data_IF_425932355002
#
_entry.id   IF_425932355002
#
_cell.length_a   1.000
_cell.length_b   1.000
_cell.length_c   1.000
_cell.angle_alpha   90.00
_cell.angle_beta   90.00
_cell.angle_gamma   90.00
#
_symmetry.space_group_name_H-M   'P 1'
#
loop_
_entity.id
_entity.type
_entity.pdbx_description
1 polymer ?
#
# COMPACT_ATOMS: atom_id res chain seq x y z
N UNK A 1 -18.36 13.87 4.08
CA UNK A 1 -17.65 13.42 2.77
C UNK A 1 -18.44 11.95 2.58
N UNK A 2 -18.03 11.21 1.42
CA UNK A 2 -18.02 9.64 1.63
C UNK A 2 -17.43 8.91 2.69
N UNK A 3 -18.11 7.73 3.23
CA UNK A 3 -17.64 7.03 4.10
C UNK A 3 -17.36 5.96 3.27
N UNK A 4 -16.07 6.12 3.02
CA UNK A 4 -15.22 4.88 2.25
C UNK A 4 -15.23 3.47 2.75
N UNK A 5 -15.06 3.75 4.46
CA UNK A 5 -14.99 2.17 5.33
C UNK A 5 -15.97 1.47 5.43
N UNK A 6 -15.99 0.54 4.68
CA UNK A 6 -16.76 -0.55 5.49
C UNK A 6 -16.76 -1.94 5.77
N UNK A 7 -17.32 -1.88 7.07
CA UNK A 7 -16.95 -2.96 8.05
C UNK A 7 -16.39 -4.34 7.41
N UNK A 8 -14.98 -5.08 7.69
CA UNK A 8 -14.57 -6.47 7.33
C UNK A 8 -15.82 -7.79 7.08
N UNK A 9 -16.34 -8.31 6.18
CA UNK A 9 -17.31 -9.54 6.57
C UNK A 9 -17.10 -10.32 8.23
N UNK A 10 -18.23 -10.33 8.62
CA UNK A 10 -18.12 -10.34 10.15
C UNK A 10 -18.12 -12.32 9.82
N UNK A 11 -17.43 -12.68 10.69
CA UNK A 11 -16.77 -13.98 10.99
C UNK A 11 -15.64 -14.27 9.66
N UNK A 12 -15.21 -13.57 9.05
CA UNK A 12 -14.45 -13.82 7.88
C UNK A 12 -12.58 -14.13 8.12
N UNK A 13 -12.11 -14.08 7.49
CA UNK A 13 -10.63 -14.66 7.57
C UNK A 13 -9.60 -13.12 8.04
N UNK A 14 -10.44 -12.45 7.10
CA UNK A 14 -10.14 -10.92 6.94
C UNK A 14 -10.43 -10.02 8.02
N UNK A 15 -11.55 -10.71 8.79
CA UNK A 15 -11.87 -10.29 10.34
C UNK A 15 -11.12 -10.63 11.70
N UNK A 16 -10.69 -11.63 11.56
CA UNK A 16 -9.89 -12.15 12.07
C UNK A 16 -8.45 -11.61 12.06
N UNK A 17 -8.14 -11.53 11.00
CA UNK A 17 -6.28 -11.69 10.65
C UNK A 17 -6.29 -9.83 11.19
N UNK A 18 -7.62 -9.26 11.25
CA UNK A 18 -7.62 -8.02 11.58
C UNK A 18 -7.29 -8.05 12.97
N UNK A 19 -8.33 -8.34 13.64
CA UNK A 19 -8.25 -8.18 15.15
C UNK A 19 -6.88 -9.29 15.77
N UNK A 20 -6.30 -9.74 14.86
CA UNK A 20 -5.06 -10.94 15.65
C UNK A 20 -3.73 -9.56 15.06
N UNK A 21 -4.07 -8.67 14.68
CA UNK A 21 -2.98 -7.78 14.12
C UNK A 21 -3.42 -6.31 14.62
N UNK A 22 -4.63 -5.86 15.53
CA UNK A 22 -5.14 -4.28 16.07
C UNK A 22 -4.16 -3.52 16.86
N UNK A 23 -3.14 -4.47 17.28
CA UNK A 23 -2.09 -3.42 17.75
C UNK A 23 -0.74 -3.03 16.92
N UNK A 24 -0.79 -3.65 15.84
CA UNK A 24 0.32 -2.74 15.35
C UNK A 24 -0.98 -2.35 14.26
N UNK A 25 -1.87 -2.10 13.56
CA UNK A 25 -2.45 -0.93 13.14
C UNK A 25 -2.76 0.71 14.07
N UNK A 26 -2.97 0.33 14.84
CA UNK A 26 -3.04 1.40 16.50
C UNK A 26 -1.88 2.03 16.38
N UNK A 27 -0.51 1.34 16.46
CA UNK A 27 1.01 1.82 16.57
C UNK A 27 1.07 2.69 15.37
N UNK A 28 0.51 1.93 13.87
CA UNK A 28 0.60 2.97 13.08
C UNK A 28 -0.47 4.10 12.84
N UNK A 29 -1.50 3.90 13.57
CA UNK A 29 -2.56 5.29 13.29
C UNK A 29 -1.56 6.32 14.57
N UNK A 30 -1.45 6.01 15.81
CA UNK A 30 -0.83 6.89 16.36
C UNK A 30 0.74 7.09 16.17
N UNK A 31 1.45 6.96 15.05
CA UNK A 31 2.44 7.13 14.99
C UNK A 31 3.12 9.42 14.55
N UNK A 32 3.63 9.56 15.25
CA UNK A 32 4.21 10.92 15.22
C UNK A 32 3.89 11.53 13.85
N UNK A 33 4.37 10.71 12.31
CA UNK A 33 3.99 11.04 10.98
C UNK A 33 2.65 11.27 11.13
N UNK A 34 1.50 10.37 11.34
CA UNK A 34 0.66 10.37 10.98
C UNK A 34 -0.43 11.56 11.76
N UNK A 35 0.23 11.72 13.02
CA UNK A 35 -0.39 12.89 13.94
C UNK A 35 -0.06 13.67 13.27
N UNK A 36 1.35 14.15 13.47
CA UNK A 36 1.78 15.54 12.39
C UNK A 36 0.82 15.58 11.63
N UNK A 37 0.76 14.87 10.41
CA UNK A 37 -0.27 15.09 9.28
C UNK A 37 -1.43 15.85 9.66
N UNK A 38 -2.30 14.89 10.39
CA UNK A 38 -3.39 15.16 11.30
C UNK A 38 -3.94 16.41 11.93
N UNK A 39 -2.92 17.13 12.59
CA UNK A 39 -2.75 18.30 13.27
C UNK A 39 -2.04 19.43 12.47
N UNK A 40 -1.00 19.19 11.52
CA UNK A 40 -0.54 20.27 10.69
C UNK A 40 0.45 20.79 11.39
N UNK A 41 1.20 19.60 11.81
CA UNK A 41 2.78 20.11 12.91
C UNK A 41 3.71 19.32 12.21
N UNK A 42 3.64 18.31 11.05
CA UNK A 42 4.80 18.22 11.27
C UNK A 42 5.64 18.52 10.11
N UNK A 43 6.66 18.26 10.17
CA UNK A 43 7.94 19.08 9.08
C UNK A 43 7.94 18.88 7.88
N UNK A 44 7.93 19.84 7.04
CA UNK A 44 7.61 20.10 5.55
C UNK A 44 8.93 18.50 4.65
N UNK A 45 10.14 18.71 5.19
CA UNK A 45 10.89 18.11 5.15
C UNK A 45 10.82 16.31 5.54
N UNK A 46 10.07 16.36 6.23
CA UNK A 46 9.83 15.00 6.72
C UNK A 46 9.05 14.58 5.65
N UNK A 47 7.69 15.51 5.29
CA UNK A 47 6.54 15.11 4.76
C UNK A 47 7.75 14.60 3.15
N UNK A 48 8.02 15.58 2.72
CA UNK A 48 8.90 15.45 1.46
C UNK A 48 9.66 13.98 0.99
N UNK A 49 10.55 14.16 2.44
CA UNK A 49 11.41 12.81 1.97
C UNK A 49 10.46 11.33 2.12
N UNK A 50 9.01 11.62 3.03
CA UNK A 50 7.88 10.84 2.85
C UNK A 50 7.52 10.41 1.83
N UNK A 51 6.87 11.53 0.88
CA UNK A 51 6.55 11.68 -0.53
C UNK A 51 7.91 10.74 -1.65
N UNK A 52 9.11 11.11 -1.73
CA UNK A 52 10.04 10.40 -2.18
C UNK A 52 10.20 8.95 -2.31
N UNK A 53 9.98 8.26 -0.97
CA UNK A 53 9.95 6.88 -0.01
C UNK A 53 8.88 6.76 -0.70
N UNK A 54 7.37 7.16 -0.78
CA UNK A 54 6.07 6.57 -1.07
C UNK A 54 6.24 6.00 -2.69
N UNK A 55 7.08 7.23 -3.73
CA UNK A 55 7.27 6.75 -4.56
C UNK A 55 7.83 5.74 -5.37
N UNK A 56 8.93 5.30 -4.72
CA UNK A 56 9.89 4.18 -4.89
C UNK A 56 9.12 3.30 -4.20
N UNK A 57 8.48 3.08 -3.21
CA UNK A 57 7.42 1.87 -2.37
C UNK A 57 6.24 1.65 -3.79
N UNK A 58 5.24 2.92 -3.89
CA UNK A 58 4.40 2.41 -5.15
C UNK A 58 4.84 1.70 -6.21
N UNK A 59 6.03 1.87 -6.83
CA UNK A 59 6.80 1.28 -8.14
C UNK A 59 6.65 -0.01 -7.89
N UNK A 60 7.17 -0.13 -6.90
CA UNK A 60 7.41 -1.92 -6.18
C UNK A 60 5.97 -2.54 -6.42
N UNK A 61 5.13 -1.98 -5.31
CA UNK A 61 3.62 -2.11 -5.08
C UNK A 61 3.15 -2.58 -6.47
N UNK A 62 2.92 -1.58 -7.34
CA UNK A 62 2.40 -1.94 -8.68
C UNK A 62 2.84 -2.78 -9.00
N UNK A 63 4.13 -3.12 -9.40
CA UNK A 63 4.62 -4.64 -9.80
C UNK A 63 4.04 -5.95 -9.06
N UNK A 64 4.13 -5.75 -7.97
CA UNK A 64 3.60 -7.00 -7.17
C UNK A 64 1.83 -7.56 -7.16
N UNK A 65 1.42 -6.03 -7.33
CA UNK A 65 -0.26 -5.98 -7.64
C UNK A 65 -0.81 -6.35 -8.97
N UNK A 66 0.12 -6.07 -10.14
CA UNK A 66 0.33 -6.83 -11.35
C UNK A 66 0.53 -8.19 -11.47
N UNK A 67 1.38 -8.45 -10.79
CA UNK A 67 1.89 -9.70 -10.99
C UNK A 67 0.52 -10.73 -10.61
N UNK A 68 -0.30 -10.03 -9.25
CA UNK A 68 -1.30 -10.83 -8.67
C UNK A 68 -2.53 -10.80 -9.76
N UNK A 69 -2.42 -9.44 -10.21
CA UNK A 69 -3.61 -9.26 -11.69
C UNK A 69 -3.27 -10.69 -12.33
N UNK A 70 -2.42 -10.69 -12.80
CA UNK A 70 -1.45 -12.02 -14.19
C UNK A 70 -2.35 -13.37 -13.62
N UNK A 71 -2.26 -13.94 -12.08
CA UNK A 71 -2.11 -14.65 -11.78
C UNK A 71 -3.70 -14.79 -11.26
N UNK A 72 -4.61 -13.89 -11.31
CA UNK A 72 -5.70 -13.84 -10.83
C UNK A 72 -6.69 -14.20 -12.31
N UNK A 73 -7.92 -15.41 -12.48
CA UNK A 73 -9.12 -15.37 -13.21
C UNK A 73 -9.19 -13.55 -13.55
N UNK A 74 -8.91 -13.29 -14.04
CA UNK A 74 -9.45 -11.70 -15.01
C UNK A 74 -11.11 -11.56 -15.07
N UNK A 75 -11.82 -12.99 -15.71
CA UNK A 75 -12.90 -12.56 -15.03
C UNK A 75 -13.61 -12.99 -14.61
N UNK A 76 -13.65 -13.39 -13.30
CA UNK A 76 -13.62 -13.34 -11.70
C UNK A 76 -14.16 -11.89 -11.24
N UNK A 77 -14.96 -11.39 -10.14
CA UNK A 77 -14.77 -10.08 -10.15
C UNK A 77 -13.97 -9.82 -8.94
N UNK A 78 -12.71 -10.54 -8.74
CA UNK A 78 -11.44 -10.43 -7.90
C UNK A 78 -10.75 -9.37 -8.97
N UNK A 79 -10.35 -9.95 -10.48
CA UNK A 79 -9.45 -9.57 -10.96
C UNK A 79 -9.75 -8.09 -11.93
N UNK A 80 -10.91 -7.59 -11.78
CA UNK A 80 -11.50 -6.42 -12.03
C UNK A 80 -11.62 -5.55 -11.04
N UNK A 81 -11.73 -6.28 -10.06
CA UNK A 81 -11.68 -5.23 -8.50
C UNK A 81 -10.18 -4.78 -8.47
N UNK A 82 -8.66 -5.85 -8.56
CA UNK A 82 -7.75 -5.46 -8.34
C UNK A 82 -7.38 -4.37 -9.54
N UNK A 83 -7.55 -4.84 -10.68
CA UNK A 83 -7.77 -4.09 -11.71
C UNK A 83 -7.76 -2.44 -11.34
N UNK A 84 -8.98 -2.17 -11.41
CA UNK A 84 -9.51 -0.37 -10.63
C UNK A 84 -8.81 0.08 -9.73
N UNK A 85 -8.26 -0.48 -8.70
CA UNK A 85 -7.40 -0.58 -7.44
C UNK A 85 -6.11 -0.55 -8.37
N UNK A 86 -5.16 -1.27 -9.02
CA UNK A 86 -4.28 -0.50 -9.94
C UNK A 86 -4.28 0.73 -10.42
N UNK A 87 -5.20 0.52 -11.39
CA UNK A 87 -5.37 2.18 -11.84
C UNK A 87 -5.33 3.63 -10.90
N UNK A 88 -6.32 3.35 -9.83
CA UNK A 88 -6.22 4.53 -8.77
C UNK A 88 -4.84 4.83 -7.76
N UNK A 89 -4.26 3.83 -7.58
CA UNK A 89 -2.67 3.81 -7.31
C UNK A 89 -2.17 4.11 -8.54
N UNK A 90 -2.39 3.95 -9.78
CA UNK A 90 -1.48 5.15 -10.64
C UNK A 90 -1.54 6.61 -10.51
N UNK A 91 -2.86 6.79 -10.77
CA UNK A 91 -3.84 8.48 -10.79
C UNK A 91 -3.04 9.00 -9.47
N UNK A 92 -3.05 8.51 -8.18
CA UNK A 92 -2.03 9.24 -7.22
C UNK A 92 -0.32 9.38 -7.13
N UNK A 93 -0.01 8.40 -7.86
CA UNK A 93 2.02 8.66 -8.37
C UNK A 93 1.70 9.78 -9.27
N UNK A 94 0.90 10.06 -10.13
CA UNK A 94 0.97 10.94 -11.19
C UNK A 94 0.51 12.18 -10.79
N UNK A 95 -0.34 12.35 -10.12
CA UNK A 95 -0.97 13.68 -9.48
C UNK A 95 -0.85 14.48 -8.38
N UNK A 96 -0.25 13.34 -7.17
CA UNK A 96 0.13 14.05 -5.82
C UNK A 96 1.81 13.66 -5.74
N UNK A 97 2.90 12.49 -6.53
CA UNK A 97 3.67 12.73 -5.58
C UNK A 97 4.47 13.84 -6.83
N UNK A 98 4.42 14.08 -8.18
CA UNK A 98 4.74 14.57 -9.11
C UNK A 98 5.19 16.75 -8.21
N UNK A 99 4.03 16.59 -7.71
CA UNK A 99 4.24 17.61 -7.31
C UNK A 99 5.08 17.88 -6.19
N UNK A 100 5.34 17.04 -5.14
CA UNK A 100 6.00 17.37 -4.42
C UNK A 100 7.56 16.83 -4.24
N UNK A 101 8.03 16.00 -5.17
CA UNK A 101 8.92 15.37 -5.51
C UNK A 101 9.64 15.49 -7.12
N UNK A 102 10.42 15.98 -7.59
CA UNK A 102 11.05 15.76 -9.20
C UNK A 102 12.03 15.35 -9.18
N UNK A 103 12.29 14.68 -8.34
CA UNK A 103 13.32 13.35 -9.04
C UNK A 103 13.17 12.16 -7.35
N UNK A 104 12.23 11.30 -6.99
CA UNK A 104 12.17 10.11 -6.15
C UNK A 104 13.30 9.34 -5.74
N UNK A 105 14.29 9.11 -7.26
CA UNK A 105 15.61 8.11 -6.92
C UNK A 105 16.38 8.86 -6.58
N UNK A 106 16.18 9.90 -6.33
CA UNK A 106 17.90 10.83 -6.14
C UNK A 106 18.66 10.29 -4.98
N UNK A 107 18.31 9.64 -4.17
CA UNK A 107 18.66 8.89 -2.88
C UNK A 107 18.00 6.94 -2.64
N UNK A 108 17.45 6.84 -3.55
CA UNK A 108 16.92 5.50 -3.46
C UNK A 108 16.04 5.32 -2.22
N UNK A 109 15.66 3.92 -2.03
CA UNK A 109 14.97 3.54 -1.33
C UNK A 109 15.91 3.03 0.54
N UNK A 110 15.33 3.66 0.94
CA UNK A 110 15.79 3.81 2.87
C UNK A 110 15.07 1.75 3.08
N UNK A 111 15.85 1.75 4.17
CA UNK A 111 15.61 0.17 4.71
C UNK A 111 13.94 -0.26 4.90
N UNK A 112 13.31 0.65 5.08
CA UNK A 112 12.03 0.70 5.40
C UNK A 112 10.98 0.34 4.33
N UNK A 113 11.65 1.08 3.32
CA UNK A 113 10.84 0.96 1.62
C UNK A 113 11.40 -0.52 1.09
N UNK A 114 12.87 -0.58 1.14
CA UNK A 114 13.26 -1.62 0.90
C UNK A 114 13.17 -2.70 1.33
N UNK A 115 13.13 -3.07 2.48
CA UNK A 115 12.17 -4.36 2.73
C UNK A 115 10.80 -4.57 2.83
N UNK A 116 10.15 -3.45 2.64
CA UNK A 116 8.94 -3.71 2.21
C UNK A 116 8.54 -4.15 0.74
N UNK A 117 8.79 -3.36 -0.18
CA UNK A 117 8.97 -4.03 -1.22
C UNK A 117 9.53 -5.27 -1.46
N UNK A 118 10.60 -5.59 -1.06
CA UNK A 118 10.84 -7.24 -0.84
C UNK A 118 10.69 -8.06 -0.58
N UNK A 119 9.35 -7.54 0.33
CA UNK A 119 8.34 -8.20 1.32
C UNK A 119 7.32 -8.71 0.54
N UNK A 120 6.78 -7.59 -0.97
CA UNK A 120 5.68 -7.78 -1.46
C UNK A 120 6.51 -8.50 -3.04
N UNK A 121 7.34 -8.47 -3.62
CA UNK A 121 8.33 -9.14 -4.47
C UNK A 121 8.21 -10.24 -4.21
N UNK A 122 8.53 -10.88 -2.78
CA UNK A 122 9.00 -12.31 -3.04
C UNK A 122 7.63 -12.78 -2.88
N UNK A 123 6.38 -11.99 -2.38
CA UNK A 123 5.09 -13.09 -1.90
C UNK A 123 4.63 -12.82 -3.34
N UNK A 124 4.62 -12.51 -4.11
CA UNK A 124 4.19 -12.43 -5.66
C UNK A 124 4.58 -13.35 -6.37
N UNK A 125 6.14 -13.36 -6.19
CA UNK A 125 7.14 -14.64 -6.73
C UNK A 125 6.75 -16.12 -6.35
N UNK A 126 6.29 -16.16 -4.65
CA UNK A 126 5.63 -17.23 -4.00
C UNK A 126 4.35 -17.72 -4.98
N UNK A 127 4.20 -18.90 -5.54
CA UNK A 127 3.30 -19.73 -5.38
C UNK A 127 2.43 -19.69 -4.38
N UNK A 128 1.80 -19.08 -3.74
CA UNK A 128 1.44 -19.34 -2.63
C UNK A 128 -0.16 -19.04 -2.28
N UNK A 129 -0.56 -19.10 -4.07
CA UNK A 129 -2.28 -18.77 -4.54
C UNK A 129 -2.61 -17.34 -4.38
N UNK A 130 -3.98 -16.51 -4.69
CA UNK A 130 -4.38 -15.37 -5.06
C UNK A 130 -4.71 -14.99 -3.82
N UNK A 131 -4.81 -15.55 -3.04
CA UNK A 131 -5.25 -15.48 -1.61
C UNK A 131 -4.19 -14.50 -0.74
N UNK A 132 -3.23 -15.49 -0.60
CA UNK A 132 -2.15 -14.66 0.04
C UNK A 132 -1.13 -13.41 -0.45
N UNK A 133 -1.29 -13.51 -1.98
CA UNK A 133 -0.80 -12.21 -2.41
C UNK A 133 -1.50 -10.94 -2.11
N UNK A 134 -3.10 -11.04 -2.01
CA UNK A 134 -4.00 -10.29 -1.64
C UNK A 134 -3.50 -9.62 -0.29
N UNK A 135 -3.91 -10.95 0.47
CA UNK A 135 -3.45 -10.41 2.09
C UNK A 135 -2.24 -9.89 2.39
N UNK A 136 -1.41 -9.82 1.02
CA UNK A 136 0.21 -9.15 1.17
C UNK A 136 -0.20 -7.90 1.07
N UNK A 137 -0.80 -7.57 -0.07
CA UNK A 137 -1.60 -5.89 -0.63
C UNK A 137 -1.98 -5.36 0.16
N UNK A 138 -3.32 -5.69 1.01
CA UNK A 138 -4.31 -5.24 1.79
C UNK A 138 -4.05 -5.53 2.87
N UNK A 139 -2.80 -4.63 3.99
CA UNK A 139 -2.18 -4.86 5.02
C UNK A 139 -3.75 -4.63 6.32
#
# INVERSE_FOLDING_TARGET
>A
MPNFYEEPVAGGMSEKLWKDNQDLARMSLHHPFVQGVGDGTLDPEAFKTYMAQDTLYLNGYVRSLSSCIAKSDISATMGKELSVFLEGVKGELEACHQHYVDNPDATGPEAACRKYVDFLLNVSRADCGPSVMIAAVIP
#
